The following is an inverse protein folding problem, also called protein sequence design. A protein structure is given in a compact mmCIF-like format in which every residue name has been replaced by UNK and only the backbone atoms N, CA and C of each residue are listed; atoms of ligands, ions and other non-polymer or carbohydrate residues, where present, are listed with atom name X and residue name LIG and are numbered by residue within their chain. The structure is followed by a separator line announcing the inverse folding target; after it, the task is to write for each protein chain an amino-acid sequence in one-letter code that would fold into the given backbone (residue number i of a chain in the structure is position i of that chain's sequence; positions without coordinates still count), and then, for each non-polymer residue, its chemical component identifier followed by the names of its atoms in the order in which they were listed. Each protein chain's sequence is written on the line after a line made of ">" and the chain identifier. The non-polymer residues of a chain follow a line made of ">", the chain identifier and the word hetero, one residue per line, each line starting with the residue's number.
data_IF_955408280524
#
_entry.id   IF_955408280524
#
_cell.length_a   1.000
_cell.length_b   1.000
_cell.length_c   1.000
_cell.angle_alpha   90.00
_cell.angle_beta   90.00
_cell.angle_gamma   90.00
#
_symmetry.space_group_name_H-M   'P 1'
#
loop_
_entity.id
_entity.type
_entity.pdbx_description
1 polymer ?
#
# COMPACT_ATOMS: atom_id res chain seq x y z
N UNK A 1 16.49 -34.91 -21.47
CA UNK A 1 16.63 -33.44 -21.00
C UNK A 1 15.46 -32.99 -20.60
N UNK A 2 14.91 -33.01 -19.40
CA UNK A 2 12.93 -32.64 -19.07
C UNK A 2 13.01 -30.76 -20.14
N UNK A 3 11.63 -31.40 -20.53
CA UNK A 3 11.03 -29.65 -20.83
C UNK A 3 10.89 -28.81 -19.87
N UNK A 4 11.34 -28.04 -19.84
CA UNK A 4 10.91 -26.88 -18.75
C UNK A 4 9.53 -26.59 -18.51
N UNK A 5 9.46 -26.90 -17.64
CA UNK A 5 7.72 -26.80 -16.99
C UNK A 5 7.54 -25.42 -17.38
N UNK A 6 6.12 -25.31 -17.90
CA UNK A 6 5.80 -23.66 -18.19
C UNK A 6 5.33 -22.95 -16.56
N UNK A 7 5.87 -21.96 -16.42
CA UNK A 7 5.76 -21.12 -15.11
C UNK A 7 4.03 -21.58 -14.87
N UNK A 8 3.55 -21.76 -13.78
CA UNK A 8 2.02 -21.90 -13.28
C UNK A 8 1.21 -20.52 -13.76
N UNK A 9 2.01 -19.28 -13.52
CA UNK A 9 1.29 -18.09 -13.86
C UNK A 9 0.89 -18.04 -15.42
N UNK A 10 1.57 -18.74 -16.23
CA UNK A 10 1.01 -18.19 -17.54
C UNK A 10 0.12 -18.70 -18.18
N UNK A 11 -0.20 -19.62 -17.87
CA UNK A 11 -1.80 -20.07 -18.27
C UNK A 11 -3.14 -20.05 -16.96
N UNK A 12 -2.92 -19.55 -15.81
CA UNK A 12 -3.70 -19.45 -15.00
C UNK A 12 -4.53 -18.17 -15.51
N UNK A 13 -5.93 -18.25 -14.36
CA UNK A 13 -7.41 -17.73 -14.64
C UNK A 13 -7.05 -16.97 -13.04
N UNK A 14 -6.92 -15.73 -13.14
CA UNK A 14 -6.66 -14.99 -11.72
C UNK A 14 -8.10 -14.09 -11.30
N UNK A 15 -8.03 -14.41 -10.15
CA UNK A 15 -9.39 -13.43 -9.78
C UNK A 15 -8.68 -12.79 -8.79
N UNK A 16 -8.96 -11.22 -8.72
CA UNK A 16 -8.80 -9.87 -8.13
C UNK A 16 -9.61 -10.16 -7.11
N UNK A 17 -9.49 -9.90 -6.03
CA UNK A 17 -10.67 -10.30 -4.88
C UNK A 17 -9.92 -8.63 -4.33
N UNK A 18 -11.25 -8.01 -4.47
CA UNK A 18 -11.29 -6.36 -3.23
C UNK A 18 -11.98 -6.59 -1.97
N UNK A 19 -10.72 -6.80 -1.02
CA UNK A 19 -11.32 -7.05 0.70
C UNK A 19 -13.08 -6.58 0.98
N UNK A 20 -12.28 -5.15 0.90
CA UNK A 20 -13.40 -4.06 1.65
C UNK A 20 -14.74 -4.63 0.67
N UNK A 21 -15.09 -4.87 -0.64
CA UNK A 21 -16.31 -5.10 -1.11
C UNK A 21 -16.61 -6.41 -1.48
N UNK A 22 -16.15 -7.50 -1.09
CA UNK A 22 -16.30 -8.99 -1.25
C UNK A 22 -16.45 -9.88 -0.60
N UNK A 23 -16.76 -10.03 0.68
CA UNK A 23 -17.86 -10.18 2.25
C UNK A 23 -17.23 -9.75 3.32
N UNK A 24 -18.24 -9.24 3.87
CA UNK A 24 -18.27 -9.29 5.02
C UNK A 24 -18.73 -10.28 6.53
N UNK A 25 -17.29 -10.51 6.91
CA UNK A 25 -17.81 -11.77 7.92
C UNK A 25 -18.41 -11.91 9.50
N UNK A 26 -17.98 -10.36 9.61
CA UNK A 26 -18.43 -9.69 11.25
C UNK A 26 -19.64 -8.78 11.31
N UNK A 27 -20.44 -8.38 10.10
CA UNK A 27 -21.55 -7.47 9.84
C UNK A 27 -21.21 -5.81 10.38
N UNK A 28 -20.18 -5.27 10.41
CA UNK A 28 -19.51 -3.92 10.35
C UNK A 28 -19.54 -3.46 8.90
N UNK A 29 -20.04 -3.77 7.95
CA UNK A 29 -20.52 -3.59 6.45
C UNK A 29 -19.35 -3.52 5.07
N UNK A 30 -17.86 -3.62 6.07
CA UNK A 30 -16.58 -4.21 5.10
C UNK A 30 -16.40 -5.83 5.32
N UNK A 31 -15.36 -5.98 3.87
CA UNK A 31 -15.61 -6.91 3.76
C UNK A 31 -14.12 -7.44 4.44
N UNK A 32 -13.84 -8.50 4.79
CA UNK A 32 -12.27 -9.00 5.61
C UNK A 32 -11.67 -10.43 5.23
N UNK A 33 -10.86 -10.59 5.69
CA UNK A 33 -10.25 -12.14 5.20
C UNK A 33 -11.07 -13.25 6.16
N UNK A 34 -11.73 -13.39 6.58
CA UNK A 34 -12.85 -14.64 6.78
C UNK A 34 -13.81 -14.81 6.14
N UNK A 35 -14.29 -13.63 5.57
CA UNK A 35 -15.00 -13.28 4.73
C UNK A 35 -14.58 -14.29 3.29
N UNK A 36 -13.58 -13.41 2.90
CA UNK A 36 -12.83 -13.68 1.86
C UNK A 36 -12.40 -15.09 1.83
N UNK A 37 -12.09 -15.98 2.82
CA UNK A 37 -12.05 -17.37 3.38
C UNK A 37 -13.13 -17.94 3.05
N UNK A 38 -14.43 -17.68 3.77
CA UNK A 38 -15.59 -18.45 3.46
C UNK A 38 -15.75 -18.40 1.82
N UNK A 39 -15.37 -17.02 0.84
CA UNK A 39 -15.59 -17.42 -0.70
C UNK A 39 -15.06 -18.06 -1.56
N UNK A 40 -14.08 -19.19 -0.68
CA UNK A 40 -13.02 -19.62 -1.50
C UNK A 40 -13.40 -21.00 -2.14
N UNK A 41 -14.68 -21.55 -1.34
CA UNK A 41 -15.64 -22.62 -2.23
C UNK A 41 -16.36 -22.38 -3.70
N UNK A 42 -16.46 -20.97 -3.40
CA UNK A 42 -17.02 -20.28 -4.59
C UNK A 42 -16.24 -20.29 -5.80
N UNK A 43 -15.21 -19.42 -5.28
CA UNK A 43 -14.44 -19.48 -6.49
C UNK A 43 -13.83 -20.41 -6.84
N UNK A 44 -13.60 -21.42 -6.30
CA UNK A 44 -13.32 -23.16 -6.89
C UNK A 44 -14.06 -23.70 -7.83
N UNK A 45 -15.43 -23.12 -7.62
CA UNK A 45 -16.17 -23.68 -8.53
C UNK A 45 -16.33 -22.96 -9.63
N UNK A 46 -15.54 -21.64 -9.78
CA UNK A 46 -15.53 -20.59 -11.20
C UNK A 46 -14.37 -21.15 -11.82
N UNK A 47 -13.27 -22.12 -11.58
CA UNK A 47 -11.83 -22.46 -11.88
C UNK A 47 -10.69 -21.85 -12.06
N UNK A 48 -10.88 -20.73 -11.09
CA UNK A 48 -9.94 -19.68 -10.85
C UNK A 48 -8.65 -20.71 -10.70
N UNK A 49 -7.15 -20.12 -10.93
CA UNK A 49 -6.19 -20.94 -10.69
C UNK A 49 -5.30 -19.65 -9.67
N UNK A 50 -5.43 -18.78 -8.89
CA UNK A 50 -4.83 -17.97 -8.58
C UNK A 50 -5.99 -16.83 -7.84
N UNK A 51 -5.43 -16.03 -6.76
CA UNK A 51 -6.14 -14.83 -5.94
C UNK A 51 -5.05 -13.74 -6.19
N UNK A 52 -5.78 -12.84 -6.37
CA UNK A 52 -4.66 -11.73 -6.75
C UNK A 52 -5.63 -10.67 -4.95
N UNK A 53 -5.14 -10.80 -4.13
CA UNK A 53 -5.42 -9.76 -3.36
C UNK A 53 -5.36 -7.96 -2.99
N UNK A 54 -6.04 -7.34 -3.09
CA UNK A 54 -5.83 -5.91 -2.92
C UNK A 54 -5.02 -6.00 -1.29
N UNK A 55 -4.76 -4.83 -1.30
CA UNK A 55 -3.86 -4.34 -0.14
C UNK A 55 -4.66 -4.45 1.43
N UNK A 56 -3.93 -4.80 2.08
CA UNK A 56 -4.43 -5.53 3.20
C UNK A 56 -3.15 -5.22 4.02
N UNK A 57 -2.92 -4.32 3.95
CA UNK A 57 -2.16 -3.92 5.13
C UNK A 57 -2.01 -2.81 5.76
N UNK A 58 -2.00 -2.55 7.09
CA UNK A 58 -2.47 -1.14 7.81
C UNK A 58 -2.11 0.29 6.79
N UNK A 59 -3.50 0.72 7.05
CA UNK A 59 -3.57 1.90 6.16
C UNK A 59 -4.54 3.13 6.27
N UNK A 60 -4.40 4.60 6.29
CA UNK A 60 -5.18 5.33 6.09
C UNK A 60 -6.46 5.53 6.19
N UNK A 61 -6.34 4.86 4.73
CA UNK A 61 -7.19 4.56 3.87
C UNK A 61 -7.66 5.97 3.01
N UNK A 62 -6.82 6.72 2.62
CA UNK A 62 -7.13 7.70 1.77
C UNK A 62 -6.82 7.30 0.56
N UNK A 63 -6.08 6.37 0.17
CA UNK A 63 -5.98 5.65 -1.21
C UNK A 63 -6.34 4.22 -0.95
N UNK A 64 -7.26 3.64 -0.66
CA UNK A 64 -8.14 2.61 0.02
C UNK A 64 -6.72 1.20 0.01
N UNK A 65 -6.03 1.43 1.06
CA UNK A 65 -5.10 0.73 1.33
C UNK A 65 -4.06 0.30 0.48
N UNK A 66 -3.94 1.47 -0.96
CA UNK A 66 -2.64 1.84 -1.52
C UNK A 66 -1.00 2.66 -0.14
N UNK A 67 -1.88 3.77 0.44
CA UNK A 67 -1.24 4.59 1.88
C UNK A 67 -0.84 3.55 2.37
N UNK A 68 0.51 2.56 2.57
CA UNK A 68 0.55 1.20 3.50
C UNK A 68 1.24 2.07 4.68
N UNK A 69 0.88 2.41 5.55
CA UNK A 69 1.95 2.25 6.91
C UNK A 69 2.93 1.19 7.87
N UNK A 70 2.45 0.23 7.62
CA UNK A 70 3.18 -1.01 7.52
C UNK A 70 3.03 -2.40 6.61
N UNK A 71 4.45 -2.80 6.54
CA UNK A 71 4.30 -3.23 5.35
C UNK A 71 4.26 -5.09 5.76
N UNK A 72 4.59 -5.21 7.15
CA UNK A 72 4.38 -5.96 7.63
C UNK A 72 3.52 -6.86 8.59
N UNK A 73 2.56 -5.63 8.82
CA UNK A 73 1.04 -6.23 9.60
C UNK A 73 -0.31 -6.14 8.47
N UNK A 74 -0.81 -6.87 9.27
CA UNK A 74 -2.82 -6.61 8.51
C UNK A 74 -3.18 -5.76 9.22
N UNK A 75 -3.95 -5.03 8.42
CA UNK A 75 -4.84 -4.07 8.49
C UNK A 75 -6.10 -4.58 9.66
N UNK A 76 -6.04 -4.20 11.00
CA UNK A 76 -7.21 -4.58 12.13
C UNK A 76 -8.59 -4.68 11.29
N UNK A 77 -8.68 -3.36 10.45
CA UNK A 77 -9.98 -3.49 9.43
C UNK A 77 -10.57 -4.81 8.45
N UNK A 78 -9.49 -5.70 8.32
CA UNK A 78 -9.30 -7.15 7.60
C UNK A 78 -9.17 -7.95 8.46
N UNK A 79 -9.08 -7.94 9.42
CA UNK A 79 -8.59 -9.00 10.37
C UNK A 79 -6.91 -8.64 11.06
N UNK A 80 -6.12 -10.18 11.31
CA UNK A 80 -4.70 -10.02 11.76
C UNK A 80 -4.11 -10.95 11.13
N UNK A 81 -2.89 -11.06 11.18
CA UNK A 81 -2.33 -11.76 10.40
C UNK A 81 -2.30 -13.45 10.75
N UNK A 82 -2.99 -13.73 11.74
CA UNK A 82 -3.63 -15.24 12.24
C UNK A 82 -4.68 -15.68 10.85
N UNK A 83 -5.74 -14.46 10.89
CA UNK A 83 -6.90 -14.47 9.18
C UNK A 83 -6.46 -14.76 8.18
N UNK A 84 -4.93 -14.24 7.98
CA UNK A 84 -4.60 -13.78 6.66
C UNK A 84 -3.66 -15.23 6.65
N UNK A 85 -2.96 -15.96 7.53
CA UNK A 85 -2.14 -17.63 7.69
C UNK A 85 -3.76 -18.21 7.33
N UNK A 86 -4.57 -18.47 7.72
CA UNK A 86 -5.92 -18.57 7.60
C UNK A 86 -6.72 -19.08 6.53
N UNK A 87 -6.94 -17.81 5.67
CA UNK A 87 -6.72 -17.92 4.43
C UNK A 87 -5.92 -18.04 3.27
N UNK A 88 -4.41 -17.93 3.48
CA UNK A 88 -3.58 -18.98 2.41
C UNK A 88 -3.55 -20.51 2.88
N UNK A 89 -3.52 -21.21 3.80
CA UNK A 89 -3.56 -22.20 4.08
C UNK A 89 -5.20 -23.10 3.24
N UNK A 90 -6.05 -22.36 3.18
CA UNK A 90 -6.90 -22.67 2.84
C UNK A 90 -7.23 -22.75 1.35
N UNK A 91 -6.69 -21.63 1.04
CA UNK A 91 -6.52 -21.29 -0.42
C UNK A 91 -5.57 -22.46 -1.17
N UNK A 92 -4.21 -22.43 -0.23
CA UNK A 92 -3.69 -23.80 -0.81
C UNK A 92 -3.93 -25.05 -0.67
N UNK A 93 -4.99 -25.20 0.41
CA UNK A 93 -5.82 -27.06 0.48
C UNK A 93 -6.54 -26.88 -0.69
N UNK A 94 -7.00 -25.59 -1.53
CA UNK A 94 -7.60 -26.01 -3.02
C UNK A 94 -7.00 -25.51 -4.33
N UNK A 95 -5.78 -25.32 -4.17
CA UNK A 95 -4.69 -25.37 -5.30
C UNK A 95 -4.69 -24.72 -5.82
N UNK A 96 -5.42 -22.92 -5.01
CA UNK A 96 -5.10 -21.78 -5.42
C UNK A 96 -3.51 -21.64 -5.14
N UNK A 97 -3.04 -20.14 -6.39
CA UNK A 97 -2.25 -19.42 -5.89
C UNK A 97 -2.60 -18.17 -5.33
N UNK A 98 -1.43 -17.42 -4.31
CA UNK A 98 -2.14 -16.47 -3.42
C UNK A 98 -0.85 -15.13 -4.15
N UNK A 99 -1.46 -14.52 -4.99
CA UNK A 99 -0.65 -12.99 -4.87
C UNK A 99 -0.84 -11.56 -4.18
N UNK A 100 -0.51 -10.92 -3.87
CA UNK A 100 -0.44 -9.62 -2.70
C UNK A 100 -0.03 -8.49 -4.02
N UNK A 101 -1.18 -7.23 -3.70
CA UNK A 101 -0.93 -6.33 -3.90
C UNK A 101 0.40 -5.69 -3.39
N UNK A 102 1.73 -5.00 -3.57
CA UNK A 102 2.80 -4.69 -3.34
C UNK A 102 2.91 -3.48 -3.77
N UNK A 103 2.67 -1.91 -3.01
CA UNK A 103 3.22 -0.43 -3.01
C UNK A 103 4.55 -0.19 -2.81
N UNK A 104 5.12 -0.55 -3.66
CA UNK A 104 6.77 0.04 -3.37
C UNK A 104 7.10 1.47 -3.64
N UNK A 105 6.11 2.39 -4.32
CA UNK A 105 6.75 3.39 -4.90
C UNK A 105 6.24 4.67 -3.69
N UNK A 106 5.74 4.30 -3.01
CA UNK A 106 5.51 5.31 -1.84
C UNK A 106 4.81 4.57 -0.72
N UNK A 107 4.47 5.52 0.60
CA UNK A 107 4.06 4.73 1.79
C UNK A 107 3.27 5.79 2.18
N UNK A 108 2.76 5.51 3.44
CA UNK A 108 1.51 6.84 3.99
C UNK A 108 2.43 7.75 5.19
N UNK A 109 1.92 8.85 5.00
CA UNK A 109 2.87 9.83 5.89
C UNK A 109 2.92 9.07 7.47
N UNK A 110 1.80 8.32 7.97
CA UNK A 110 1.89 7.89 9.25
C UNK A 110 2.49 6.75 9.02
N UNK A 111 3.39 6.29 8.31
CA UNK A 111 4.55 5.33 7.88
C UNK A 111 5.85 5.64 9.01
N UNK A 112 6.57 4.73 9.74
CA UNK A 112 7.58 5.00 10.72
C UNK A 112 9.17 5.92 9.97
N UNK A 113 9.19 5.66 8.76
CA UNK A 113 10.32 5.79 8.35
C UNK A 113 10.36 7.12 7.60
N UNK A 114 8.61 7.62 7.39
CA UNK A 114 8.51 8.77 6.46
C UNK A 114 8.33 9.82 7.84
N UNK A 115 8.25 9.35 8.81
CA UNK A 115 7.58 10.15 10.19
C UNK A 115 9.67 10.64 10.93
N UNK A 116 10.26 9.73 10.87
CA UNK A 116 11.59 9.64 11.20
C UNK A 116 12.05 10.22 10.49
N UNK A 117 11.98 10.69 8.73
CA UNK A 117 12.74 11.36 7.65
C UNK A 117 12.21 12.97 7.75
N UNK A 118 10.77 12.86 8.05
CA UNK A 118 10.65 14.30 8.72
C UNK A 118 11.04 14.77 9.68
N UNK A 119 11.40 14.34 10.35
CA UNK A 119 11.86 14.72 12.05
C UNK A 119 13.31 15.06 11.90
N UNK A 120 14.25 14.16 11.01
CA UNK A 120 15.24 14.05 10.84
C UNK A 120 15.94 15.37 10.08
N UNK A 121 17.37 15.88 11.07
CA UNK A 121 17.99 16.92 9.71
C UNK A 121 18.33 16.82 8.22
N UNK A 122 18.22 18.30 7.31
CA UNK A 122 18.60 18.05 6.42
C UNK A 122 19.94 17.27 5.53
N UNK A 123 20.21 16.63 5.24
CA UNK A 123 21.13 15.48 4.39
C UNK A 123 21.26 14.07 5.32
N UNK A 124 20.90 14.29 6.13
CA UNK A 124 20.50 12.43 6.56
C UNK A 124 19.69 11.37 6.00
N UNK A 125 20.45 10.54 6.37
CA UNK A 125 20.10 9.03 5.30
C UNK A 125 18.75 8.53 5.86
N UNK A 126 17.71 9.26 6.99
CA UNK A 126 16.61 9.16 6.97
C UNK A 126 15.70 10.22 6.05
N UNK A 127 16.59 11.12 5.63
CA UNK A 127 15.69 12.51 4.45
C UNK A 127 15.90 11.40 3.17
N UNK A 128 17.03 10.81 3.08
CA UNK A 128 17.53 10.91 2.00
C UNK A 128 16.47 9.48 1.11
N UNK A 129 15.51 9.16 1.75
CA UNK A 129 14.36 8.04 1.39
C UNK A 129 13.52 8.21 0.86
N UNK A 130 12.92 9.79 0.85
CA UNK A 130 11.84 11.05 0.04
C UNK A 130 12.61 12.02 -0.48
N UNK A 131 11.36 13.06 -1.43
CA UNK A 131 12.54 13.90 -1.56
C UNK A 131 10.82 15.00 -0.93
N UNK A 132 12.26 15.12 -0.67
CA UNK A 132 12.26 17.36 0.12
C UNK A 132 12.71 18.51 -0.70
N UNK A 133 11.99 19.24 -1.20
CA UNK A 133 12.93 19.90 -1.87
C UNK A 133 12.41 21.37 -0.77
N UNK A 134 13.17 22.63 -1.18
CA UNK A 134 12.50 24.12 -1.03
C UNK A 134 11.43 24.58 -2.10
N UNK A 135 9.84 24.78 -0.94
CA UNK A 135 9.26 25.90 -2.25
C UNK A 135 9.98 26.77 -3.01
N UNK A 136 9.10 28.04 -4.22
CA UNK A 136 9.62 28.55 -4.92
C UNK A 136 8.90 30.19 -4.06
N UNK A 137 9.17 31.00 -4.49
CA UNK A 137 8.32 32.28 -3.43
C UNK A 137 9.60 32.73 -2.59
N UNK A 138 9.31 33.86 -1.93
CA UNK A 138 9.80 34.74 -1.08
C UNK A 138 10.18 33.99 0.55
N UNK A 139 8.96 33.04 0.71
CA UNK A 139 8.29 32.01 2.04
C UNK A 139 8.76 30.69 1.69
N UNK A 140 8.79 29.96 -0.11
CA UNK A 140 8.25 28.80 0.11
C UNK A 140 6.77 28.51 -0.52
N UNK A 141 6.18 29.54 -0.82
CA UNK A 141 4.73 29.16 -1.01
C UNK A 141 4.29 28.88 -2.17
N UNK A 142 4.88 28.60 -3.13
CA UNK A 142 5.10 28.03 -4.32
C UNK A 142 5.69 26.34 -4.33
N UNK A 143 5.30 25.46 -5.21
CA UNK A 143 5.39 24.54 -5.32
C UNK A 143 6.69 24.76 -6.34
N UNK A 144 8.04 23.51 -5.89
CA UNK A 144 9.68 23.94 -6.92
C UNK A 144 9.43 23.59 -7.83
N UNK A 145 8.56 22.71 -8.39
CA UNK A 145 7.91 22.52 -9.85
C UNK A 145 6.54 22.66 -10.43
N UNK A 146 6.39 22.26 -11.67
CA UNK A 146 4.45 21.93 -11.76
C UNK A 146 4.46 20.69 -12.01
N UNK A 147 4.78 19.78 -11.68
CA UNK A 147 4.89 18.27 -11.69
C UNK A 147 3.02 18.44 -11.37
N UNK A 148 2.52 17.05 -11.68
CA UNK A 148 0.82 17.14 -11.28
C UNK A 148 0.51 16.09 -10.95
N UNK A 149 -0.02 16.26 -9.34
CA UNK A 149 -0.71 14.72 -8.91
C UNK A 149 -1.71 13.92 -9.35
N UNK A 150 -1.84 13.20 -9.61
CA UNK A 150 -2.44 11.74 -10.27
C UNK A 150 -4.11 12.03 -10.01
N UNK A 151 -4.38 11.97 -8.78
CA UNK A 151 -5.42 12.75 -8.07
C UNK A 151 -6.00 13.68 -8.24
N UNK A 152 -4.99 14.72 -9.04
CA UNK A 152 -5.64 16.34 -9.23
C UNK A 152 -4.90 16.82 -7.98
N UNK A 153 -4.85 18.11 -8.04
CA UNK A 153 -4.12 19.37 -7.30
C UNK A 153 -2.51 20.24 -8.16
N UNK A 154 -2.18 20.98 -7.85
CA UNK A 154 -1.43 21.66 -8.44
C UNK A 154 -0.11 21.38 -8.20
N UNK A 155 0.70 20.60 -7.50
CA UNK A 155 1.57 20.02 -7.31
C UNK A 155 1.41 18.19 -7.05
N UNK A 156 2.43 17.67 -6.80
CA UNK A 156 2.83 16.24 -6.58
C UNK A 156 4.08 16.75 -5.24
N UNK A 157 3.69 17.90 -4.98
CA UNK A 157 4.55 18.09 -3.46
C UNK A 157 3.62 18.86 -2.82
N UNK A 158 3.85 18.28 -1.73
CA UNK A 158 2.73 19.31 0.03
C UNK A 158 3.90 19.63 0.46
N UNK A 159 3.54 20.89 1.26
CA UNK A 159 4.01 22.18 1.81
C UNK A 159 3.80 21.08 2.91
N UNK A 160 4.77 20.98 3.72
CA UNK A 160 4.94 20.01 5.29
C UNK A 160 4.78 21.38 5.90
N UNK A 161 3.87 21.02 7.08
CA UNK A 161 3.44 22.81 8.15
C UNK A 161 4.44 22.22 8.99
N UNK A 162 5.10 20.84 9.28
CA UNK A 162 6.24 20.89 10.49
C UNK A 162 7.22 21.49 10.35
N UNK A 163 7.79 21.86 8.72
CA UNK A 163 9.05 21.85 8.71
C UNK A 163 9.01 23.75 7.70
N UNK A 164 7.79 24.55 8.29
CA UNK A 164 7.99 25.93 8.43
C UNK A 164 8.44 26.61 9.47
N UNK A 165 8.58 25.64 10.65
CA UNK A 165 9.90 26.55 12.09
C UNK A 165 10.96 26.11 11.21
N UNK A 166 11.15 25.46 10.70
CA UNK A 166 12.76 25.83 10.19
C UNK A 166 13.18 26.85 10.05
N UNK A 167 14.41 28.19 10.45
CA UNK A 167 14.84 29.38 9.40
C UNK A 167 14.93 29.11 8.30
N UNK A 168 14.56 29.49 7.36
CA UNK A 168 15.29 29.62 6.02
C UNK A 168 16.56 29.30 6.56
N UNK A 169 17.54 28.56 5.63
CA UNK A 169 18.41 28.45 5.06
C UNK A 169 18.66 29.78 4.52
N UNK A 170 19.76 30.84 5.68
CA UNK A 170 20.42 31.58 5.19
C UNK A 170 21.15 31.44 3.62
N UNK A 171 21.32 31.63 2.93
CA UNK A 171 22.27 31.46 1.35
C UNK A 171 23.17 32.35 1.92
N UNK A 172 24.12 31.81 2.32
CA UNK A 172 25.70 32.54 2.62
C UNK A 172 26.48 31.32 2.80
N UNK A 173 27.22 30.54 1.36
CA UNK A 173 28.16 30.28 0.80
C UNK A 173 28.08 29.79 -0.14
#
# INVERSE_FOLDING_TARGET
>A
MATPSVPWWRDAVMYQVYLRSFLDSDGDGVGDLRGARTGLPYLATLGVDGLWLSPCSPSPQHDHGHDVADYCASDPLFGGLHDFDGLLADAHSLGFKVILDVVPHHCSAQHPRFREALGAEPGSAARKRFHFAGGRGTGGELPPNNWRAMFGGHSVLERSQQLSDFPALSRNC
#
